data_IF_866928463105
#
_entry.id   IF_866928463105
#
_cell.length_a   1.000
_cell.length_b   1.000
_cell.length_c   1.000
_cell.angle_alpha   90.00
_cell.angle_beta   90.00
_cell.angle_gamma   90.00
#
_symmetry.space_group_name_H-M   'P 1'
#
loop_
_entity.id
_entity.type
_entity.pdbx_description
1 polymer ?
#
# COMPACT_ATOMS: atom_id res chain seq x y z
N UNK A 1 -38.52 23.25 29.73
CA UNK A 1 -37.20 22.20 29.36
C UNK A 1 -37.64 21.38 29.94
N UNK A 2 -37.36 20.04 29.23
CA UNK A 2 -35.84 19.49 28.58
C UNK A 2 -36.16 18.88 27.43
N UNK A 3 -35.31 19.41 26.36
CA UNK A 3 -34.83 18.65 25.13
C UNK A 3 -34.66 17.18 25.50
N UNK A 4 -35.58 16.65 24.20
CA UNK A 4 -35.35 15.17 24.09
C UNK A 4 -33.82 15.18 23.44
N UNK A 5 -33.45 14.01 23.84
CA UNK A 5 -31.56 13.55 23.72
C UNK A 5 -31.75 13.09 22.27
N UNK A 6 -31.54 13.62 21.22
CA UNK A 6 -30.47 12.98 20.05
C UNK A 6 -29.85 12.51 20.38
N UNK A 7 -29.97 10.69 20.25
CA UNK A 7 -28.49 9.82 20.08
C UNK A 7 -28.24 10.58 18.83
N UNK A 8 -27.36 11.08 18.59
CA UNK A 8 -26.29 10.85 17.08
C UNK A 8 -25.88 9.18 16.85
N UNK A 9 -26.46 9.00 16.16
CA UNK A 9 -25.59 7.97 15.09
C UNK A 9 -25.05 8.56 14.16
N UNK A 10 -24.02 8.48 14.36
CA UNK A 10 -23.32 9.34 13.15
C UNK A 10 -21.97 8.05 13.37
N UNK A 11 -22.53 6.74 13.08
CA UNK A 11 -21.47 5.63 12.52
C UNK A 11 -21.81 6.17 11.30
N UNK A 12 -20.25 7.02 10.51
CA UNK A 12 -20.44 7.39 9.53
C UNK A 12 -19.43 6.24 9.00
N UNK A 13 -20.30 5.77 7.77
CA UNK A 13 -19.70 4.68 7.30
C UNK A 13 -18.08 5.04 6.08
N UNK A 14 -16.85 3.95 6.74
CA UNK A 14 -15.71 3.38 6.01
C UNK A 14 -16.44 2.52 5.52
N UNK A 15 -16.58 3.13 4.15
CA UNK A 15 -16.61 2.47 2.86
C UNK A 15 -14.95 1.61 2.59
N UNK A 16 -15.02 0.45 3.24
CA UNK A 16 -14.22 -0.29 2.16
C UNK A 16 -14.13 -0.48 1.03
N UNK A 17 -13.25 -0.05 -0.22
CA UNK A 17 -13.57 0.40 -1.51
C UNK A 17 -13.26 -1.38 -1.63
N UNK A 18 -13.69 -2.49 -1.39
CA UNK A 18 -13.13 -3.84 -2.07
C UNK A 18 -13.61 -4.20 -3.21
N UNK A 19 -12.94 -3.72 -3.68
CA UNK A 19 -12.79 -5.07 -5.03
C UNK A 19 -13.95 -5.18 -5.84
N UNK A 20 -14.67 -4.59 -6.89
CA UNK A 20 -15.45 -4.67 -8.07
C UNK A 20 -14.66 -5.70 -8.72
N UNK A 21 -15.52 -6.94 -8.34
CA UNK A 21 -15.26 -8.02 -9.08
C UNK A 21 -15.62 -7.90 -10.49
N UNK A 22 -14.78 -8.14 -11.56
CA UNK A 22 -14.83 -8.43 -12.64
C UNK A 22 -15.88 -9.07 -13.15
N UNK A 23 -17.11 -8.82 -13.40
CA UNK A 23 -18.26 -10.20 -14.01
C UNK A 23 -17.79 -9.90 -15.51
N UNK A 24 -17.23 -11.07 -16.23
CA UNK A 24 -16.95 -11.76 -17.12
C UNK A 24 -17.96 -11.98 -17.94
N UNK A 25 -18.58 -11.36 -18.89
CA UNK A 25 -19.16 -11.50 -19.60
C UNK A 25 -19.23 -12.39 -20.31
N UNK A 26 -20.09 -13.54 -20.14
CA UNK A 26 -20.27 -15.28 -21.22
C UNK A 26 -20.54 -14.99 -22.98
N UNK A 27 -19.73 -15.04 -23.38
CA UNK A 27 -19.30 -15.27 -25.11
C UNK A 27 -19.03 -16.34 -25.59
N UNK A 28 -19.58 -17.76 -26.28
CA UNK A 28 -18.70 -18.38 -26.57
C UNK A 28 -18.25 -18.84 -27.56
N UNK A 29 -17.02 -19.20 -27.84
CA UNK A 29 -16.47 -19.51 -29.01
C UNK A 29 -14.89 -20.19 -28.67
N UNK A 30 -15.13 -21.51 -29.58
CA UNK A 30 -14.13 -22.30 -29.44
C UNK A 30 -12.62 -22.18 -30.39
N UNK A 31 -11.56 -22.05 -29.73
CA UNK A 31 -10.49 -22.53 -30.10
C UNK A 31 -9.18 -22.03 -29.26
N UNK A 32 -8.22 -23.30 -29.05
CA UNK A 32 -7.21 -23.24 -28.43
C UNK A 32 -5.73 -22.00 -28.07
N UNK A 33 -5.33 -22.35 -27.01
CA UNK A 33 -3.89 -21.13 -26.91
C UNK A 33 -3.65 -21.25 -25.67
N UNK A 34 -2.22 -21.61 -25.06
CA UNK A 34 -2.03 -22.02 -23.65
C UNK A 34 -2.44 -20.77 -22.92
N UNK A 35 -2.35 -21.41 -21.66
CA UNK A 35 -2.92 -20.77 -20.11
C UNK A 35 -1.74 -20.29 -20.05
N UNK A 36 -1.33 -19.22 -20.38
CA UNK A 36 -0.66 -18.24 -19.54
C UNK A 36 -1.69 -17.63 -18.71
N UNK A 37 -0.96 -18.13 -17.03
CA UNK A 37 -2.07 -17.59 -16.09
C UNK A 37 -1.60 -16.19 -15.62
N UNK A 38 -1.88 -15.25 -16.61
CA UNK A 38 -1.90 -14.14 -16.15
C UNK A 38 -3.59 -13.79 -15.11
N UNK A 39 -2.91 -14.28 -13.87
CA UNK A 39 -3.61 -13.45 -13.10
C UNK A 39 -3.84 -11.97 -12.90
N UNK A 40 -4.56 -11.38 -13.21
CA UNK A 40 -4.62 -9.78 -13.58
C UNK A 40 -5.17 -9.58 -12.06
N UNK A 41 -4.29 -9.26 -11.39
CA UNK A 41 -4.74 -8.41 -9.96
C UNK A 41 -5.64 -7.94 -10.26
N UNK A 42 -7.01 -7.63 -9.86
CA UNK A 42 -7.79 -6.69 -8.88
C UNK A 42 -7.56 -5.89 -8.10
N UNK A 43 -7.58 -4.38 -8.72
CA UNK A 43 -7.63 -3.61 -7.01
C UNK A 43 -6.32 -2.52 -7.11
N UNK A 44 -6.18 -1.82 -6.04
CA UNK A 44 -5.49 -0.46 -6.48
C UNK A 44 -3.71 -1.18 -6.19
N UNK A 45 -3.68 -2.39 -5.96
CA UNK A 45 -2.04 -2.65 -6.44
C UNK A 45 -1.83 -3.28 -7.82
N UNK A 46 -2.79 -3.16 -8.25
CA UNK A 46 -2.85 -3.94 -9.87
C UNK A 46 -2.79 -2.59 -11.12
N UNK A 47 -3.15 -1.03 -10.43
CA UNK A 47 -3.35 0.04 -10.81
C UNK A 47 -1.67 0.28 -10.66
N UNK A 48 -1.44 0.10 -9.23
CA UNK A 48 0.29 0.72 -9.16
C UNK A 48 1.29 -0.32 -10.26
N UNK A 49 0.92 -1.13 -10.13
CA UNK A 49 1.55 -2.07 -11.09
C UNK A 49 1.34 -1.58 -12.43
N UNK A 50 0.51 -0.95 -12.99
CA UNK A 50 0.08 -0.75 -14.42
C UNK A 50 0.81 0.53 -14.23
N UNK A 51 1.50 1.08 -13.42
CA UNK A 51 1.62 2.81 -13.03
C UNK A 51 3.05 2.45 -13.29
N UNK A 52 3.86 1.63 -12.86
CA UNK A 52 5.45 1.74 -12.60
C UNK A 52 5.73 1.18 -14.09
N UNK A 53 7.25 1.55 -14.39
CA UNK A 53 7.97 1.62 -15.39
C UNK A 53 7.94 -0.17 -15.74
N UNK A 54 7.95 -0.16 -17.19
CA UNK A 54 8.63 -1.54 -18.29
C UNK A 54 9.42 -2.58 -17.26
N UNK A 55 10.09 -1.83 -16.89
CA UNK A 55 11.77 -2.68 -16.21
C UNK A 55 11.31 -3.23 -14.82
N UNK A 56 10.01 -2.21 -13.87
CA UNK A 56 9.57 -2.81 -12.72
C UNK A 56 8.80 -3.86 -13.11
N UNK A 57 8.04 -3.99 -13.89
CA UNK A 57 6.87 -4.67 -14.65
C UNK A 57 7.70 -6.00 -15.32
N UNK A 58 8.61 -5.73 -15.40
CA UNK A 58 9.03 -6.86 -16.29
C UNK A 58 10.61 -8.00 -15.14
N UNK A 59 10.26 -7.41 -14.01
CA UNK A 59 11.35 -8.38 -12.87
C UNK A 59 10.44 -9.64 -12.48
N UNK A 60 10.95 -10.98 -12.44
CA UNK A 60 10.35 -11.89 -12.55
C UNK A 60 10.00 -12.27 -10.88
N UNK A 61 10.47 -11.46 -9.70
CA UNK A 61 10.60 -11.79 -8.39
C UNK A 61 9.55 -10.73 -7.58
N UNK A 62 9.38 -9.70 -8.53
CA UNK A 62 8.02 -8.83 -7.76
C UNK A 62 6.43 -9.42 -8.27
N UNK A 63 5.69 -9.27 -7.61
CA UNK A 63 4.09 -9.17 -7.80
C UNK A 63 3.63 -7.66 -7.07
N UNK A 64 2.55 -7.41 -7.69
CA UNK A 64 1.29 -6.52 -7.51
C UNK A 64 0.13 -7.40 -6.66
N UNK A 65 0.21 -7.01 -5.68
CA UNK A 65 -0.83 -8.01 -4.87
C UNK A 65 -1.50 -7.74 -3.36
N UNK A 66 -2.95 -7.44 -3.64
CA UNK A 66 -3.86 -6.70 -2.62
C UNK A 66 -3.27 -6.93 -1.21
N UNK A 67 -3.49 -6.59 -0.28
CA UNK A 67 -3.37 -7.53 1.16
C UNK A 67 -3.96 -7.03 2.18
N UNK A 68 -5.28 -8.41 2.62
CA UNK A 68 -5.88 -7.69 3.02
C UNK A 68 -6.07 -7.00 4.72
N UNK A 69 -4.58 -7.94 5.14
CA UNK A 69 -4.43 -7.53 6.82
C UNK A 69 -4.10 -5.96 6.80
N UNK A 70 -3.39 -5.79 5.74
CA UNK A 70 -2.66 -4.33 5.41
C UNK A 70 -3.78 -3.27 5.12
N UNK A 71 -4.79 -3.43 4.74
CA UNK A 71 -6.54 -2.97 4.05
C UNK A 71 -6.90 -2.65 5.88
N UNK A 72 -6.79 -3.93 6.21
CA UNK A 72 -7.56 -3.33 8.11
C UNK A 72 -6.55 -2.89 9.06
N UNK A 73 -5.32 -2.89 9.13
CA UNK A 73 -4.56 -2.29 9.37
C UNK A 73 -4.57 -0.79 8.76
N UNK A 74 -4.87 -0.33 8.11
CA UNK A 74 -5.35 1.02 7.48
C UNK A 74 -6.22 1.68 8.26
N UNK A 75 -7.56 0.75 7.46
CA UNK A 75 -8.59 1.10 7.97
C UNK A 75 -8.93 1.71 9.77
N UNK A 76 -8.06 0.67 10.44
CA UNK A 76 -8.04 1.26 11.78
C UNK A 76 -7.04 1.78 12.01
N UNK A 77 -5.93 1.95 11.63
CA UNK A 77 -4.66 2.97 11.93
C UNK A 77 -5.49 4.94 11.80
N UNK A 78 -6.24 4.36 10.61
CA UNK A 78 -6.94 6.04 10.47
C UNK A 78 -7.88 6.82 11.19
N UNK A 79 -8.05 5.90 12.05
CA UNK A 79 -9.49 6.16 13.01
C UNK A 79 -8.35 7.10 14.40
N UNK A 80 -7.35 7.24 14.41
CA UNK A 80 -6.51 8.06 14.98
C UNK A 80 -6.65 9.72 14.03
N UNK A 81 -7.20 9.95 13.15
CA UNK A 81 -6.62 10.93 12.40
C UNK A 81 -8.14 11.70 13.21
N UNK A 82 -7.38 13.49 13.29
CA UNK A 82 -8.65 14.23 14.13
C UNK A 82 -9.50 14.61 12.99
N UNK A 83 -11.14 14.99 13.03
CA UNK A 83 -11.63 15.66 12.29
C UNK A 83 -11.29 16.78 11.93
N UNK A 84 -10.40 17.44 12.87
CA UNK A 84 -10.08 18.44 12.42
C UNK A 84 -8.80 18.27 11.03
N UNK A 85 -8.16 17.46 11.37
CA UNK A 85 -6.92 16.88 10.25
C UNK A 85 -7.93 16.26 8.91
N UNK A 86 -8.61 15.84 9.16
CA UNK A 86 -9.36 14.93 7.91
C UNK A 86 -9.90 16.03 7.20
N UNK A 87 -10.38 17.24 7.96
CA UNK A 87 -11.37 18.36 7.01
C UNK A 87 -10.36 19.37 6.34
N UNK A 88 -8.78 19.30 6.74
CA UNK A 88 -7.63 19.97 6.10
C UNK A 88 -7.33 19.21 5.21
N UNK A 89 -7.33 17.87 5.51
CA UNK A 89 -6.25 16.94 4.68
C UNK A 89 -7.54 16.97 2.99
N UNK A 90 -8.71 17.18 3.71
CA UNK A 90 -9.31 16.68 2.46
C UNK A 90 -9.92 17.74 1.49
N UNK A 91 -9.36 19.22 1.57
CA UNK A 91 -9.18 20.07 0.78
C UNK A 91 -7.81 20.16 0.27
N UNK A 92 -6.49 19.43 0.25
CA UNK A 92 -5.39 19.33 -0.08
C UNK A 92 -5.21 18.52 -0.99
N UNK A 93 -4.93 18.93 -2.46
CA UNK A 93 -4.95 18.35 -3.83
C UNK A 93 -3.57 17.53 -4.14
N UNK A 94 -2.56 18.16 -3.49
CA UNK A 94 -1.43 17.70 -3.09
C UNK A 94 -1.11 16.11 -2.77
N UNK A 95 -0.86 14.60 -3.49
CA UNK A 95 -0.01 13.99 -2.35
C UNK A 95 0.58 14.06 -1.34
N UNK A 96 0.69 13.67 -0.03
CA UNK A 96 1.69 13.48 0.97
C UNK A 96 1.55 12.99 1.92
N UNK A 97 3.13 12.84 2.31
CA UNK A 97 2.85 11.87 3.40
C UNK A 97 2.29 12.21 4.83
N UNK A 98 1.30 11.20 5.58
CA UNK A 98 0.84 11.50 6.58
C UNK A 98 2.37 11.19 7.91
N UNK A 99 1.57 12.15 8.46
CA UNK A 99 2.61 12.81 9.37
C UNK A 99 2.46 12.66 11.17
N UNK A 100 0.99 12.08 10.92
CA UNK A 100 0.23 11.79 12.27
C UNK A 100 1.12 10.34 12.90
N UNK A 101 2.19 10.40 14.05
CA UNK A 101 3.10 10.11 14.96
C UNK A 101 1.79 8.27 15.29
N UNK A 102 0.70 8.54 15.55
CA UNK A 102 -0.12 7.91 15.86
C UNK A 102 -1.21 6.67 15.06
N UNK A 103 -0.86 7.37 13.75
CA UNK A 103 -1.58 6.95 12.69
C UNK A 103 -0.08 5.76 12.15
N UNK A 104 0.91 6.41 12.02
CA UNK A 104 1.77 5.64 11.82
C UNK A 104 2.56 4.23 12.74
N UNK A 105 2.60 4.39 13.73
CA UNK A 105 2.93 3.48 14.63
C UNK A 105 1.80 2.38 14.55
N UNK A 106 0.30 2.87 14.70
CA UNK A 106 -0.61 2.11 14.98
C UNK A 106 -0.40 0.79 13.67
N UNK A 107 -0.43 1.85 12.35
CA UNK A 107 -0.41 0.86 11.29
C UNK A 107 0.68 -0.16 11.19
N UNK A 108 2.10 0.36 11.86
CA UNK A 108 2.80 -0.26 11.73
C UNK A 108 2.97 -1.51 12.64
N UNK A 109 2.48 -1.37 13.92
CA UNK A 109 2.35 -2.68 14.49
C UNK A 109 0.91 -3.83 14.03
N UNK A 110 0.07 -2.89 13.28
CA UNK A 110 -1.01 -4.15 12.87
C UNK A 110 -0.77 -4.53 11.81
N UNK A 111 0.05 -4.12 10.42
CA UNK A 111 0.47 -4.28 9.54
C UNK A 111 1.48 -5.52 9.47
N UNK A 112 2.78 -5.92 10.65
CA UNK A 112 3.37 -5.44 11.07
C UNK A 112 5.32 -5.21 10.13
N UNK A 113 4.93 -4.16 10.13
CA UNK A 113 6.19 -3.47 9.40
C UNK A 113 7.19 -3.51 10.32
N UNK A 114 8.45 -3.43 9.45
CA UNK A 114 9.43 -3.51 10.16
C UNK A 114 10.46 -2.09 10.45
N UNK A 115 10.02 -1.25 9.20
CA UNK A 115 9.84 -0.02 9.43
C UNK A 115 8.90 1.01 8.89
N UNK A 116 8.25 2.45 9.57
CA UNK A 116 7.43 3.18 9.23
C UNK A 116 7.70 4.32 7.96
N UNK A 117 8.33 3.68 7.13
CA UNK A 117 8.74 4.41 5.95
C UNK A 117 9.14 3.19 4.76
N UNK A 118 9.05 2.94 3.55
CA UNK A 118 9.35 2.58 2.34
C UNK A 118 10.81 3.15 2.33
N UNK A 119 11.26 4.74 2.29
CA UNK A 119 12.75 4.84 2.21
C UNK A 119 13.27 4.99 3.84
N UNK A 120 14.41 4.72 4.02
CA UNK A 120 15.31 5.12 5.11
C UNK A 120 15.82 6.21 5.17
N UNK A 121 16.22 7.62 5.91
CA UNK A 121 16.74 8.95 5.87
C UNK A 121 17.81 9.04 4.96
N UNK A 122 18.59 7.87 4.69
CA UNK A 122 19.52 8.19 3.54
C UNK A 122 18.96 7.58 2.27
N UNK A 123 17.54 7.46 1.87
CA UNK A 123 16.69 7.14 0.82
C UNK A 123 17.71 6.51 -0.65
N UNK A 124 18.48 5.41 -0.21
CA UNK A 124 19.17 4.64 -1.28
C UNK A 124 18.52 3.70 -1.58
N UNK A 125 17.88 3.02 -1.16
CA UNK A 125 16.83 1.40 -1.34
C UNK A 125 16.05 1.51 -0.23
N UNK A 126 14.73 0.46 -0.68
CA UNK A 126 13.73 0.05 0.04
C UNK A 126 14.32 -0.63 1.09
N UNK A 127 15.24 -1.76 1.02
CA UNK A 127 15.89 -2.37 2.46
C UNK A 127 16.75 -2.19 2.93
N UNK A 128 17.71 -0.62 3.01
CA UNK A 128 18.70 -0.07 3.14
C UNK A 128 18.25 -0.61 4.66
N UNK A 129 19.55 -0.98 5.05
CA UNK A 129 19.68 -0.99 7.00
C UNK A 129 18.67 -2.61 7.50
N UNK A 130 18.16 -3.13 6.04
CA UNK A 130 17.89 -4.30 6.82
C UNK A 130 18.82 -5.50 6.53
N UNK A 131 19.27 -6.13 7.81
CA UNK A 131 20.36 -7.18 7.56
C UNK A 131 20.13 -8.87 7.89
N UNK A 132 19.02 -8.98 7.99
CA UNK A 132 18.62 -10.36 8.72
C UNK A 132 17.59 -11.17 6.92
N UNK A 133 18.88 -11.04 6.26
CA UNK A 133 18.27 -11.53 4.36
C UNK A 133 17.70 -12.77 4.69
N UNK A 134 17.71 -13.94 5.54
CA UNK A 134 17.30 -14.98 5.68
C UNK A 134 15.95 -14.74 6.35
N UNK A 135 15.15 -13.87 6.13
CA UNK A 135 13.87 -13.97 6.70
C UNK A 135 12.87 -12.95 6.21
N UNK A 136 11.60 -13.21 6.06
CA UNK A 136 10.62 -12.13 5.92
C UNK A 136 10.85 -10.94 5.98
N UNK A 137 10.17 -9.27 5.31
CA UNK A 137 10.71 -7.99 5.92
C UNK A 137 10.06 -7.29 5.15
N UNK A 138 8.87 -6.91 6.29
CA UNK A 138 7.86 -5.70 5.25
C UNK A 138 8.19 -4.34 5.69
N UNK A 139 8.06 -3.16 4.85
CA UNK A 139 8.04 -2.03 5.09
C UNK A 139 7.32 -1.05 4.60
N UNK A 140 6.69 -0.21 4.37
CA UNK A 140 5.45 0.70 3.75
C UNK A 140 5.50 2.04 4.84
N UNK A 141 4.53 2.82 3.77
CA UNK A 141 4.39 4.64 3.78
C UNK A 141 2.83 4.74 3.38
N UNK A 142 2.58 6.05 3.87
CA UNK A 142 0.76 5.81 4.23
C UNK A 142 0.75 7.17 3.56
N UNK A 143 0.00 7.37 2.57
CA UNK A 143 -0.47 9.13 1.81
C UNK A 143 -1.54 9.32 2.32
N UNK A 144 -1.67 10.83 2.25
CA UNK A 144 -3.44 11.06 2.45
C UNK A 144 -3.20 12.02 1.05
N UNK A 145 -4.87 12.53 0.11
CA UNK A 145 -4.61 13.18 -0.41
C UNK A 145 -6.34 13.43 -0.73
N UNK A 146 -6.89 14.61 -1.38
CA UNK A 146 -8.19 15.13 -1.41
C UNK A 146 -9.48 13.66 -1.66
N UNK A 147 -10.34 13.39 -1.60
CA UNK A 147 -10.94 11.90 -1.75
C UNK A 147 -11.70 11.99 -3.10
N UNK A 148 -11.63 13.21 -3.96
CA UNK A 148 -12.78 13.29 -4.90
C UNK A 148 -11.32 13.32 -6.39
N UNK A 149 -9.94 13.00 -5.54
CA UNK A 149 -8.87 12.27 -7.06
C UNK A 149 -9.03 11.26 -7.39
N UNK A 150 -8.74 11.64 -9.02
CA UNK A 150 -8.40 10.28 -9.78
C UNK A 150 -7.46 9.09 -9.21
N UNK A 151 -7.51 7.99 -8.70
CA UNK A 151 -6.66 7.21 -8.34
C UNK A 151 -6.01 6.80 -9.12
N UNK A 152 -6.26 6.44 -10.73
CA UNK A 152 -4.74 6.43 -11.76
C UNK A 152 -4.36 7.08 -11.55
N UNK A 153 -4.29 8.90 -11.29
CA UNK A 153 -3.65 9.57 -11.54
C UNK A 153 -2.69 9.73 -10.03
N UNK A 154 -2.97 9.12 -8.98
CA UNK A 154 -2.47 9.11 -8.11
C UNK A 154 -1.72 8.07 -8.01
N UNK A 155 -1.67 7.06 -8.28
CA UNK A 155 -1.06 5.91 -8.31
C UNK A 155 0.03 5.77 -9.33
N UNK A 156 -0.05 6.75 -10.50
CA UNK A 156 1.42 7.43 -11.54
C UNK A 156 1.89 8.34 -10.40
N UNK A 157 1.43 9.15 -9.61
CA UNK A 157 2.34 9.81 -8.77
C UNK A 157 3.35 8.86 -8.01
N UNK A 158 2.66 8.08 -6.98
CA UNK A 158 2.93 7.05 -6.72
C UNK A 158 4.23 6.38 -7.14
N UNK A 159 3.91 5.96 -7.88
CA UNK A 159 4.73 5.32 -9.31
C UNK A 159 6.06 5.86 -9.65
N UNK A 160 6.01 7.20 -9.90
CA UNK A 160 7.13 8.43 -10.44
C UNK A 160 7.88 8.45 -9.04
N UNK A 161 7.32 8.82 -7.68
CA UNK A 161 7.81 9.13 -6.61
C UNK A 161 8.76 7.16 -6.49
N UNK A 162 8.45 6.04 -6.13
CA UNK A 162 8.86 4.54 -6.05
C UNK A 162 9.80 4.07 -6.94
N UNK A 163 9.58 4.04 -8.50
CA UNK A 163 10.06 3.72 -9.59
C UNK A 163 11.33 3.21 -9.79
N UNK A 164 12.53 4.10 -9.26
CA UNK A 164 13.66 4.16 -9.15
C UNK A 164 14.19 3.22 -8.32
N UNK A 165 13.49 3.00 -7.36
CA UNK A 165 14.13 1.82 -6.11
C UNK A 165 13.17 1.05 -6.18
N UNK A 166 12.17 0.63 -6.37
CA UNK A 166 11.52 -0.78 -7.35
C UNK A 166 12.49 -1.66 -7.61
N UNK A 167 13.19 -0.65 -8.84
CA UNK A 167 14.31 -1.13 -10.42
C UNK A 167 15.31 -1.64 -9.55
N UNK A 168 15.27 -1.19 -8.35
CA UNK A 168 16.85 -1.34 -7.30
C UNK A 168 16.31 -2.76 -6.23
N UNK A 169 14.82 -3.32 -6.32
CA UNK A 169 14.86 -4.69 -5.70
C UNK A 169 15.81 -5.49 -5.94
N UNK A 170 16.50 -6.21 -5.06
CA UNK A 170 17.69 -7.20 -5.71
C UNK A 170 17.22 -8.62 -5.50
N UNK A 171 17.72 -9.19 -6.58
CA UNK A 171 16.99 -10.98 -6.77
C UNK A 171 17.30 -11.54 -5.41
N UNK A 172 18.71 -11.60 -5.44
CA UNK A 172 19.27 -12.10 -4.28
C UNK A 172 20.38 -11.64 -3.37
N UNK A 173 21.10 -12.34 -1.75
CA UNK A 173 21.89 -11.60 -1.53
C UNK A 173 22.64 -13.12 -1.25
N UNK A 174 23.80 -12.83 -1.18
CA UNK A 174 24.56 -13.80 -1.11
C UNK A 174 25.78 -13.47 0.66
N UNK A 175 25.46 -14.12 1.20
CA UNK A 175 26.10 -14.42 2.74
C UNK A 175 27.30 -15.72 3.20
N UNK A 176 28.16 -14.66 3.06
CA UNK A 176 29.58 -15.84 3.38
C UNK A 176 29.84 -15.96 4.99
N UNK A 177 29.52 -17.05 5.24
CA UNK A 177 29.72 -17.56 7.20
C UNK A 177 31.71 -17.72 6.99
N UNK A 178 32.10 -16.84 8.19
CA UNK A 178 33.61 -16.69 8.29
C UNK A 178 33.36 -18.34 9.11
N UNK A 179 33.94 -19.36 8.58
CA UNK A 179 34.33 -20.92 9.14
C UNK A 179 35.72 -21.48 8.26
N UNK A 180 36.34 -22.30 9.06
CA UNK A 180 37.06 -23.46 7.96
C UNK A 180 36.69 -24.85 7.70
N UNK A 181 35.63 -24.72 6.71
CA UNK A 181 35.56 -23.88 5.25
C UNK A 181 34.89 -22.83 5.18
N UNK A 182 35.34 -21.63 4.48
CA UNK A 182 34.11 -20.82 4.19
C UNK A 182 32.91 -21.27 3.96
N UNK A 183 31.60 -20.79 4.15
CA UNK A 183 30.94 -21.30 3.71
C UNK A 183 29.62 -20.01 2.86
N UNK A 184 29.43 -20.53 1.90
CA UNK A 184 28.50 -19.29 1.24
C UNK A 184 27.15 -19.51 0.79
N UNK A 185 26.29 -18.57 1.50
CA UNK A 185 24.65 -19.30 0.92
C UNK A 185 24.49 -18.26 0.42
N UNK A 186 23.14 -18.38 -0.73
CA UNK A 186 22.36 -17.83 -1.48
C UNK A 186 21.42 -17.45 -0.96
N UNK A 187 20.13 -16.12 -0.86
CA UNK A 187 18.87 -16.32 -0.97
C UNK A 187 18.44 -15.42 -1.14
N UNK A 188 17.41 -15.79 -2.12
CA UNK A 188 16.28 -15.67 -3.59
C UNK A 188 15.60 -14.84 -2.80
N UNK A 189 15.25 -13.74 -3.18
CA UNK A 189 14.48 -12.80 -3.01
C UNK A 189 13.16 -13.17 -3.98
N UNK A 190 11.67 -12.85 -3.16
CA UNK A 190 10.28 -12.11 -4.05
C UNK A 190 10.24 -11.16 -3.27
N UNK A 191 9.20 -10.38 -3.53
CA UNK A 191 8.20 -8.90 -3.39
C UNK A 191 7.15 -8.86 -3.60
N UNK A 192 6.54 -8.84 -3.17
CA UNK A 192 4.61 -8.27 -2.93
C UNK A 192 5.07 -6.77 -2.64
N UNK A 193 4.05 -5.85 -3.46
CA UNK A 193 4.04 -4.68 -3.60
C UNK A 193 2.76 -4.51 -3.33
N UNK A 194 2.18 -4.45 -2.14
CA UNK A 194 0.83 -4.15 -1.77
C UNK A 194 0.24 -2.69 -1.67
N UNK A 195 -0.91 -2.14 -2.11
CA UNK A 195 -1.58 -0.66 -1.75
C UNK A 195 -2.99 -1.13 -1.10
N UNK A 196 -3.44 0.05 -0.04
CA UNK A 196 -4.56 -0.01 0.52
C UNK A 196 -4.97 0.90 0.70
N UNK A 197 -6.08 1.55 0.39
CA UNK A 197 -7.12 2.60 0.22
C UNK A 197 -8.33 2.77 1.26
N UNK A 198 -8.33 3.63 1.63
CA UNK A 198 -8.97 4.20 2.58
C UNK A 198 -9.92 5.31 2.81
N UNK A 199 -11.25 5.33 2.25
CA UNK A 199 -12.28 6.79 1.65
C UNK A 199 -12.56 6.97 3.54
N UNK A 200 -12.24 8.43 4.04
CA UNK A 200 -12.68 9.10 5.38
C UNK A 200 -13.14 10.69 5.27
N UNK A 201 -14.37 10.29 5.32
CA UNK A 201 -15.48 11.64 4.89
C UNK A 201 -15.06 12.59 5.84
N UNK A 202 -14.95 14.01 5.72
CA UNK A 202 -14.50 15.04 6.38
C UNK A 202 -15.83 15.43 6.76
N UNK A 203 -16.12 15.32 7.94
CA UNK A 203 -17.90 15.48 8.94
C UNK A 203 -18.10 16.55 9.87
N UNK A 204 -16.71 16.86 10.66
CA UNK A 204 -16.68 18.29 11.58
C UNK A 204 -17.39 19.68 10.79
N UNK A 205 -17.68 19.67 9.46
CA UNK A 205 -18.29 20.65 8.64
C UNK A 205 -19.65 20.26 8.08
N UNK A 206 -21.02 21.05 8.74
CA UNK A 206 -22.03 20.74 7.84
C UNK A 206 -22.32 20.76 6.55
N UNK A 207 -21.47 22.08 6.14
CA UNK A 207 -21.56 22.67 5.01
C UNK A 207 -20.64 22.62 4.00
N UNK A 208 -19.61 21.73 4.54
CA UNK A 208 -18.49 21.46 3.05
C UNK A 208 -18.67 19.64 3.18
N UNK A 209 -18.59 19.39 2.07
CA UNK A 209 -18.54 17.61 1.59
C UNK A 209 -17.80 17.36 1.07
N UNK A 210 -16.66 16.53 1.43
CA UNK A 210 -15.96 15.85 1.14
C UNK A 210 -14.93 14.73 1.91
N UNK A 211 -13.88 13.90 1.29
CA UNK A 211 -13.34 12.79 2.08
C UNK A 211 -11.74 12.99 1.41
N UNK A 212 -11.11 11.93 2.31
CA UNK A 212 -9.71 11.89 2.34
C UNK A 212 -9.49 10.74 1.83
N UNK A 213 -8.68 10.76 1.00
CA UNK A 213 -8.13 9.07 0.56
C UNK A 213 -6.52 8.90 0.91
N UNK A 214 -6.68 8.02 2.00
CA UNK A 214 -5.96 7.39 2.66
C UNK A 214 -5.00 6.36 2.22
N UNK A 215 -3.93 6.19 1.55
CA UNK A 215 -3.16 5.48 0.95
C UNK A 215 -2.07 4.71 1.34
N UNK A 216 -2.18 3.23 1.80
CA UNK A 216 -0.75 2.66 2.01
C UNK A 216 0.24 2.14 1.28
N UNK A 217 1.16 2.02 0.88
CA UNK A 217 1.66 1.34 -0.07
C UNK A 217 2.76 0.64 1.10
N UNK A 218 3.14 -1.02 0.84
CA UNK A 218 3.75 -2.05 1.37
C UNK A 218 4.36 -2.57 0.48
N UNK A 219 5.72 -3.21 0.76
CA UNK A 219 6.60 -4.00 0.09
C UNK A 219 6.97 -5.04 1.05
N UNK A 220 6.47 -6.28 0.65
CA UNK A 220 7.01 -7.81 1.71
C UNK A 220 8.37 -8.31 0.55
N UNK A 221 9.53 -8.55 1.65
CA UNK A 221 10.63 -9.24 0.88
C UNK A 221 10.16 -10.64 1.39
N UNK A 222 10.10 -11.78 0.71
CA UNK A 222 10.25 -12.86 1.21
C UNK A 222 11.38 -13.91 0.60
N UNK A 223 11.83 -15.04 1.60
CA UNK A 223 13.06 -15.61 1.33
C UNK A 223 12.89 -17.12 0.32
N UNK A 224 12.80 -17.01 -0.92
CA UNK A 224 12.58 -18.32 -1.46
C UNK A 224 13.50 -19.30 -1.25
#
# INVERSE_FOLDING_TARGET
MKLKKIASLALAGIMAVSMLAGCKDGGNGNSGSSSENTNSASGYSAMLGEAVSDKVKDMDNVVFADNEKDQTALEDAVKNVGAADILSASKNTNLHDVGNKAVLADFKDAADLHREALLNSAKSFIFDGVTEVNKTRKVGDIFAIDGTMDMSKVMNQIADDYDKYFEKLQENATVISSGSPSTSTVYNFDYTISVSVVNVPATSDTTYVGSVNFIAVTVTRTVA
#
